data_IF_987198617781
#
_entry.id   IF_987198617781
#
_cell.length_a   1.000
_cell.length_b   1.000
_cell.length_c   1.000
_cell.angle_alpha   90.00
_cell.angle_beta   90.00
_cell.angle_gamma   90.00
#
_symmetry.space_group_name_H-M   'P 1'
#
loop_
_entity.id
_entity.type
_entity.pdbx_description
1 polymer ?
#
# COMPACT_ATOMS: atom_id res chain seq x y z
N UNK A 1 11.82 9.24 -4.52
CA UNK A 1 10.91 9.95 -3.16
C UNK A 1 11.01 9.24 -1.90
N UNK A 2 10.64 9.64 -0.85
CA UNK A 2 11.06 9.06 0.61
C UNK A 2 9.61 9.13 1.14
N UNK A 3 9.51 7.47 1.52
CA UNK A 3 8.16 7.22 2.46
C UNK A 3 7.92 7.43 3.70
N UNK A 4 7.69 8.33 4.46
CA UNK A 4 7.39 8.74 5.56
C UNK A 4 6.32 7.57 6.21
N UNK A 5 7.02 7.28 7.48
CA UNK A 5 6.51 6.31 8.95
C UNK A 5 5.17 6.71 8.84
N UNK A 6 4.66 7.84 9.07
CA UNK A 6 3.56 8.47 9.09
C UNK A 6 2.36 7.92 8.36
N UNK A 7 3.42 8.38 7.03
CA UNK A 7 2.40 7.99 5.49
C UNK A 7 1.55 6.76 5.55
N UNK A 8 2.54 5.51 6.07
CA UNK A 8 2.33 4.14 6.46
C UNK A 8 1.17 4.46 7.25
N UNK A 9 1.71 4.59 8.53
CA UNK A 9 0.37 4.58 9.54
C UNK A 9 -1.05 5.10 8.71
N UNK A 10 -1.36 6.40 8.54
CA UNK A 10 -2.49 6.77 8.09
C UNK A 10 -3.03 5.84 6.43
N UNK A 11 -2.13 5.67 6.05
CA UNK A 11 -2.61 4.48 4.87
C UNK A 11 -3.52 3.15 5.13
N UNK A 12 -2.92 2.59 6.33
CA UNK A 12 -3.17 1.71 7.10
C UNK A 12 -4.59 1.77 8.05
N UNK A 13 -4.68 2.89 8.48
CA UNK A 13 -6.26 3.83 8.71
C UNK A 13 -6.70 3.60 7.46
N UNK A 14 -6.78 3.66 6.51
CA UNK A 14 -7.56 3.87 5.57
C UNK A 14 -7.46 2.91 4.37
N UNK A 15 -7.09 1.78 4.89
CA UNK A 15 -7.68 0.06 4.52
C UNK A 15 -8.18 -0.52 5.50
N UNK A 16 -7.89 -0.18 7.04
CA UNK A 16 -9.06 -0.49 7.98
C UNK A 16 -10.18 -0.01 7.33
N UNK A 17 -10.47 1.19 7.34
CA UNK A 17 -11.59 1.29 7.29
C UNK A 17 -12.26 0.96 5.89
N UNK A 18 -11.88 0.51 5.30
CA UNK A 18 -12.34 -0.37 4.03
C UNK A 18 -12.56 -1.57 4.06
N UNK A 19 -12.27 -1.92 5.27
CA UNK A 19 -12.60 -3.32 6.15
C UNK A 19 -11.74 -4.30 4.63
N UNK A 20 -10.79 -3.82 4.88
CA UNK A 20 -9.73 -4.80 3.39
C UNK A 20 -9.05 -5.64 3.88
N UNK A 21 -8.28 -5.42 4.93
CA UNK A 21 -7.68 -6.52 6.40
C UNK A 21 -5.67 -7.02 5.73
N UNK A 22 -5.79 -6.05 5.04
CA UNK A 22 -4.77 -5.79 4.02
C UNK A 22 -3.46 -4.97 5.29
N UNK A 23 -2.63 -4.84 5.06
CA UNK A 23 -1.76 -4.44 5.75
C UNK A 23 -0.07 -3.95 5.40
N UNK A 24 0.25 -2.89 5.68
CA UNK A 24 1.46 -2.30 4.65
C UNK A 24 2.19 -1.74 5.75
N UNK A 25 3.81 -2.41 6.00
CA UNK A 25 5.15 -2.23 6.53
C UNK A 25 5.73 -1.46 5.96
N UNK A 26 6.05 -0.34 7.01
CA UNK A 26 7.58 0.71 6.31
C UNK A 26 8.33 0.06 6.98
N UNK A 27 9.21 -0.25 5.62
CA UNK A 27 10.79 -0.73 5.45
C UNK A 27 12.12 0.10 5.58
N UNK A 28 12.19 0.71 4.81
CA UNK A 28 12.98 2.04 5.06
C UNK A 28 12.25 3.36 4.27
N UNK A 29 13.50 4.21 4.34
CA UNK A 29 13.17 5.22 3.39
C UNK A 29 12.39 5.27 2.27
N UNK A 30 12.60 4.13 1.32
CA UNK A 30 12.69 3.92 -0.11
C UNK A 30 11.86 2.95 -0.41
N UNK A 31 11.34 2.13 0.94
CA UNK A 31 10.54 0.83 -0.04
C UNK A 31 9.53 0.11 1.65
N UNK A 32 8.34 0.06 0.55
CA UNK A 32 7.17 -0.34 2.05
C UNK A 32 6.92 -1.84 1.49
N UNK A 33 5.97 -2.41 2.30
CA UNK A 33 5.76 -3.81 2.08
C UNK A 33 4.15 -4.18 2.47
N UNK A 34 3.39 -5.09 1.68
CA UNK A 34 2.28 -5.25 1.63
C UNK A 34 2.12 -6.62 2.35
N UNK A 35 1.80 -6.73 3.50
CA UNK A 35 1.53 -7.96 4.20
C UNK A 35 -0.20 -8.53 3.88
N UNK A 36 -0.16 -9.17 3.36
CA UNK A 36 -1.56 -9.64 3.35
C UNK A 36 -2.25 -10.49 3.87
N UNK A 37 -3.80 -10.70 4.42
CA UNK A 37 -4.09 -11.14 5.34
C UNK A 37 -4.13 -12.45 5.46
N UNK A 38 -5.06 -13.38 6.35
CA UNK A 38 -4.67 -14.58 6.36
C UNK A 38 -5.50 -15.73 5.01
N UNK A 39 -5.39 -16.94 4.80
CA UNK A 39 -5.96 -17.12 3.93
C UNK A 39 -7.63 -17.35 3.84
N UNK A 40 -7.66 -17.20 4.84
CA UNK A 40 -9.62 -16.82 4.90
C UNK A 40 -10.06 -15.77 4.38
N UNK A 41 -9.25 -14.65 4.00
CA UNK A 41 -9.96 -13.80 3.96
C UNK A 41 -9.14 -13.04 2.59
N UNK A 42 -8.30 -13.99 2.18
CA UNK A 42 -7.23 -14.06 0.86
C UNK A 42 -8.07 -13.75 -0.66
N UNK A 43 -8.83 -13.22 -1.38
CA UNK A 43 -9.05 -13.54 -2.70
C UNK A 43 -8.71 -12.06 -3.60
N UNK A 44 -8.79 -12.56 -4.61
CA UNK A 44 -8.31 -11.71 -6.18
C UNK A 44 -8.74 -10.78 -5.68
N UNK A 45 -10.32 -10.12 -5.27
CA UNK A 45 -11.41 -8.98 -5.70
C UNK A 45 -10.84 -8.25 -4.53
N UNK A 46 -10.37 -8.66 -3.12
CA UNK A 46 -9.85 -8.26 -2.01
C UNK A 46 -8.64 -7.65 -2.45
N UNK A 47 -7.62 -8.11 -2.78
CA UNK A 47 -6.02 -8.16 -3.33
C UNK A 47 -6.27 -6.65 -4.17
N UNK A 48 -7.05 -7.02 -5.35
CA UNK A 48 -7.31 -5.99 -6.48
C UNK A 48 -7.71 -4.45 -5.41
N UNK A 49 -8.80 -4.41 -4.63
CA UNK A 49 -9.25 -3.53 -3.73
C UNK A 49 -8.25 -3.12 -2.98
N UNK A 50 -7.23 -3.60 -2.79
CA UNK A 50 -6.19 -3.20 -1.41
C UNK A 50 -4.91 -2.62 -2.23
N UNK A 51 -4.75 -2.97 -3.02
CA UNK A 51 -3.76 -2.55 -3.76
C UNK A 51 -4.12 -1.19 -4.69
N UNK A 52 -5.44 -1.14 -5.75
CA UNK A 52 -5.48 0.21 -5.60
C UNK A 52 -6.17 1.22 -4.84
N UNK A 53 -6.23 1.09 -3.44
CA UNK A 53 -7.17 1.79 -2.58
C UNK A 53 -4.90 2.61 -2.01
N UNK A 54 -3.86 1.49 -1.82
CA UNK A 54 -2.99 2.10 -1.58
C UNK A 54 -2.42 3.09 -2.87
N UNK A 55 -2.70 2.76 -4.11
CA UNK A 55 -2.36 3.38 -5.38
C UNK A 55 -3.29 4.31 -5.30
N UNK A 56 -4.58 4.59 -4.98
CA UNK A 56 -5.36 5.96 -5.02
C UNK A 56 -4.76 6.82 -3.35
N UNK A 57 -4.13 6.07 -2.60
CA UNK A 57 -4.03 7.05 -1.03
C UNK A 57 -3.02 7.72 -1.69
N UNK A 58 -1.74 7.32 -2.43
CA UNK A 58 -0.45 8.39 -2.38
C UNK A 58 -0.90 9.03 -3.84
N UNK A 59 -1.44 8.93 -5.14
CA UNK A 59 -2.30 9.50 -5.78
C UNK A 59 -2.75 10.58 -5.37
N UNK A 60 -3.27 11.02 -4.21
CA UNK A 60 -4.40 11.80 -3.87
C UNK A 60 -2.95 12.73 -3.14
N UNK A 61 -1.55 12.33 -3.23
CA UNK A 61 -1.13 13.04 -2.54
C UNK A 61 0.38 13.61 -3.55
N UNK A 62 0.14 13.48 -4.87
CA UNK A 62 0.94 13.27 -6.07
C UNK A 62 2.14 12.69 -5.77
N UNK A 63 1.72 11.23 -5.88
CA UNK A 63 2.69 10.55 -5.93
C UNK A 63 2.30 9.50 -6.34
N UNK A 64 3.09 8.44 -6.95
CA UNK A 64 2.91 7.10 -8.08
C UNK A 64 3.85 5.84 -7.24
N UNK A 65 3.00 5.14 -7.23
CA UNK A 65 3.54 3.94 -6.74
C UNK A 65 3.60 2.83 -7.62
N UNK A 66 5.00 2.57 -7.20
CA UNK A 66 5.90 1.66 -8.12
C UNK A 66 6.47 -0.06 -7.85
N UNK A 67 5.49 -0.70 -8.05
CA UNK A 67 5.16 -2.58 -7.29
C UNK A 67 6.43 -2.96 -7.86
N UNK A 68 7.43 -3.58 -7.21
CA UNK A 68 8.24 -4.85 -7.29
C UNK A 68 7.92 -5.92 -8.39
N UNK A 69 8.37 -6.52 -8.32
CA UNK A 69 7.89 -7.66 -9.85
C UNK A 69 6.71 -8.91 -8.63
N UNK A 70 7.50 -9.10 -7.46
CA UNK A 70 6.76 -9.87 -6.35
C UNK A 70 4.91 -9.53 -6.39
N UNK A 71 5.15 -7.81 -6.15
CA UNK A 71 4.27 -7.52 -5.71
C UNK A 71 3.86 -7.17 -4.50
N UNK A 72 5.24 -7.49 -3.67
CA UNK A 72 4.55 -7.23 -2.03
C UNK A 72 5.44 -5.98 -1.46
N UNK A 73 6.29 -5.88 -1.99
CA UNK A 73 7.11 -4.26 -1.88
C UNK A 73 7.00 -3.40 -2.87
N UNK A 74 7.05 -1.86 -2.42
CA UNK A 74 6.86 -1.01 -3.70
C UNK A 74 7.51 0.13 -3.09
N UNK A 75 7.91 1.34 -4.01
CA UNK A 75 8.33 2.51 -3.96
C UNK A 75 7.75 3.62 -4.21
N UNK A 76 7.97 4.66 -3.93
CA UNK A 76 7.10 6.21 -4.28
C UNK A 76 8.42 6.09 -5.86
N UNK A 77 7.32 7.29 -6.34
CA UNK A 77 8.08 7.83 -7.22
C UNK A 77 7.46 9.29 -7.74
N UNK A 78 7.87 10.05 -8.38
CA UNK A 78 6.89 11.62 -8.77
C UNK A 78 5.74 11.45 -9.56
N UNK A 79 4.57 11.74 -9.48
CA UNK A 79 3.49 11.51 -10.40
C UNK A 79 4.45 12.84 -11.37
N UNK A 80 4.04 12.06 -12.67
CA UNK A 80 3.84 13.45 -13.86
C UNK A 80 2.56 14.21 -14.32
#
# INVERSE_FOLDING_TARGET
MTIAYQDIVLLNAALRARNLRYRVSWQDASTACVEPPGECCLTDERKRQAYACIEEWFAARGVRVVWRADGLYFSLAPRD
#
